data_IF_675403788421
#
_entry.id   IF_675403788421
#
_cell.length_a   1.000
_cell.length_b   1.000
_cell.length_c   1.000
_cell.angle_alpha   90.00
_cell.angle_beta   90.00
_cell.angle_gamma   90.00
#
_symmetry.space_group_name_H-M   'P 1'
#
loop_
_entity.id
_entity.type
_entity.pdbx_description
1 polymer ?
#
# COMPACT_ATOMS: atom_id res chain seq x y z
N UNK A 1 26.11 2.07 -36.45
CA UNK A 1 25.83 1.55 -34.67
C UNK A 1 25.09 1.51 -33.80
N UNK A 2 24.25 3.17 -33.87
CA UNK A 2 23.29 3.96 -33.27
C UNK A 2 22.20 3.19 -33.25
N UNK A 3 21.52 2.56 -34.14
CA UNK A 3 20.16 2.47 -34.28
C UNK A 3 20.22 0.64 -33.81
N UNK A 4 20.91 -0.17 -33.34
CA UNK A 4 20.76 -1.62 -33.08
C UNK A 4 20.68 -1.06 -31.45
N UNK A 5 21.19 -0.76 -30.45
CA UNK A 5 21.26 -0.07 -29.17
C UNK A 5 19.99 0.52 -29.09
N UNK A 6 19.37 1.43 -29.62
CA UNK A 6 17.94 2.11 -29.20
C UNK A 6 16.92 0.72 -29.64
N UNK A 7 17.15 -0.38 -30.38
CA UNK A 7 15.56 -1.32 -30.53
C UNK A 7 15.80 -2.16 -29.68
N UNK A 8 17.27 -2.35 -29.19
CA UNK A 8 17.55 -3.39 -27.58
C UNK A 8 17.57 -2.68 -26.47
N UNK A 9 17.36 -1.74 -26.29
CA UNK A 9 16.89 -0.79 -25.20
C UNK A 9 15.59 -0.56 -25.12
N UNK A 10 15.00 -0.66 -26.30
CA UNK A 10 12.93 -0.64 -26.05
C UNK A 10 12.86 -1.69 -26.01
N UNK A 11 13.28 -2.75 -26.25
CA UNK A 11 12.81 -4.20 -25.83
C UNK A 11 13.48 -4.57 -24.53
N UNK A 12 14.12 -3.99 -24.03
CA UNK A 12 14.83 -4.36 -22.26
C UNK A 12 14.01 -3.57 -21.36
N UNK A 13 13.29 -2.46 -21.64
CA UNK A 13 12.25 -2.07 -21.31
C UNK A 13 10.59 -2.97 -21.25
N UNK A 14 10.23 -3.55 -22.12
CA UNK A 14 9.59 -4.52 -21.97
C UNK A 14 9.72 -5.54 -21.44
N UNK A 15 10.39 -6.08 -20.90
CA UNK A 15 10.92 -7.23 -20.49
C UNK A 15 10.46 -7.52 -18.48
N UNK A 16 9.66 -8.28 -18.34
CA UNK A 16 10.30 -8.27 -16.74
C UNK A 16 10.88 -8.17 -15.66
N UNK A 17 10.40 -7.56 -14.83
CA UNK A 17 12.04 -7.09 -13.56
C UNK A 17 13.15 -8.36 -13.32
N UNK A 18 12.50 -9.27 -13.67
CA UNK A 18 12.74 -10.82 -13.14
C UNK A 18 14.09 -11.15 -14.25
N UNK A 19 13.65 -11.25 -15.30
CA UNK A 19 14.25 -11.44 -16.76
C UNK A 19 15.24 -10.62 -16.90
N UNK A 20 15.18 -9.19 -16.39
CA UNK A 20 16.30 -8.36 -16.30
C UNK A 20 17.44 -8.60 -15.61
N UNK A 21 17.17 -9.06 -14.26
CA UNK A 21 18.10 -8.57 -13.11
C UNK A 21 18.91 -10.42 -13.29
N UNK A 22 17.90 -11.63 -13.86
CA UNK A 22 18.58 -12.63 -14.72
C UNK A 22 20.09 -12.43 -15.50
N UNK A 23 19.23 -12.11 -16.42
CA UNK A 23 20.33 -11.32 -17.76
C UNK A 23 21.46 -10.62 -17.61
N UNK A 24 21.29 -9.59 -16.25
CA UNK A 24 22.04 -8.64 -16.15
C UNK A 24 23.19 -9.72 -15.36
N UNK A 25 22.67 -10.35 -14.04
CA UNK A 25 23.66 -11.25 -13.62
C UNK A 25 23.96 -12.49 -14.42
N UNK A 26 23.70 -12.96 -15.33
CA UNK A 26 24.25 -14.15 -15.74
C UNK A 26 25.35 -13.59 -17.05
N UNK A 27 25.21 -12.04 -17.47
CA UNK A 27 26.37 -11.54 -18.35
C UNK A 27 27.16 -11.02 -16.76
N UNK A 28 27.11 -10.93 -15.89
CA UNK A 28 28.49 -10.20 -15.49
C UNK A 28 29.11 -11.99 -14.90
N UNK A 29 28.17 -13.06 -14.62
CA UNK A 29 29.17 -13.82 -14.78
C UNK A 29 29.58 -14.44 -15.41
N UNK A 30 29.32 -14.29 -16.94
CA UNK A 30 30.02 -14.35 -18.48
C UNK A 30 31.21 -14.11 -18.19
N UNK A 31 31.40 -12.74 -18.05
CA UNK A 31 32.78 -11.61 -17.91
C UNK A 31 33.57 -12.22 -17.15
N UNK A 32 33.02 -12.51 -15.82
CA UNK A 32 33.93 -13.02 -14.32
C UNK A 32 34.52 -14.42 -15.03
N UNK A 33 33.76 -15.13 -15.42
CA UNK A 33 34.35 -16.60 -16.13
C UNK A 33 35.45 -16.67 -17.45
N UNK A 34 34.94 -15.61 -17.98
CA UNK A 34 35.97 -15.26 -19.23
C UNK A 34 37.40 -14.26 -18.58
N UNK A 35 37.23 -13.76 -17.83
CA UNK A 35 38.25 -13.01 -17.46
C UNK A 35 39.05 -14.06 -16.52
N UNK A 36 38.47 -14.85 -15.56
CA UNK A 36 39.00 -16.21 -14.87
C UNK A 36 39.94 -17.31 -16.10
N UNK A 37 38.74 -17.68 -16.56
CA UNK A 37 39.49 -18.42 -17.62
C UNK A 37 40.62 -17.97 -18.90
N UNK A 38 41.11 -16.83 -19.06
CA UNK A 38 41.90 -16.18 -19.66
C UNK A 38 43.24 -16.24 -18.59
N UNK A 39 42.71 -16.18 -17.61
CA UNK A 39 43.84 -15.88 -16.93
C UNK A 39 44.87 -16.91 -15.82
N UNK A 40 43.67 -18.11 -15.47
CA UNK A 40 44.36 -19.34 -15.75
C UNK A 40 44.84 -19.82 -16.54
N UNK A 41 44.87 -19.94 -18.16
CA UNK A 41 45.01 -20.61 -19.18
C UNK A 41 46.66 -19.70 -19.37
N UNK A 42 46.48 -18.15 -19.33
CA UNK A 42 47.94 -17.67 -18.99
C UNK A 42 48.89 -18.10 -18.40
N UNK A 43 48.48 -18.64 -17.05
CA UNK A 43 49.54 -18.56 -16.05
C UNK A 43 50.05 -20.33 -16.60
N UNK A 44 49.05 -21.13 -16.54
CA UNK A 44 49.44 -22.59 -16.97
C UNK A 44 50.59 -22.53 -18.13
N UNK A 45 50.13 -21.74 -19.23
CA UNK A 45 50.87 -21.45 -20.78
C UNK A 45 51.97 -21.28 -20.03
N UNK A 46 52.54 -20.31 -19.44
CA UNK A 46 53.55 -19.41 -18.69
C UNK A 46 54.20 -20.49 -17.79
N UNK A 47 53.52 -21.61 -16.59
CA UNK A 47 54.09 -22.23 -15.99
C UNK A 47 54.57 -23.14 -17.19
N UNK A 48 54.07 -23.69 -17.95
CA UNK A 48 54.90 -25.46 -18.81
C UNK A 48 55.96 -24.79 -19.45
N UNK A 49 55.95 -23.50 -19.93
CA UNK A 49 57.01 -23.03 -20.70
C UNK A 49 58.18 -22.59 -19.94
N UNK A 50 58.52 -22.46 -19.14
CA UNK A 50 59.34 -22.21 -17.51
C UNK A 50 59.82 -23.55 -17.55
N UNK A 51 58.80 -24.56 -16.97
CA UNK A 51 59.52 -25.66 -16.91
C UNK A 51 60.51 -26.47 -17.89
N UNK A 52 59.62 -26.13 -19.06
CA UNK A 52 60.39 -26.99 -20.28
C UNK A 52 61.71 -26.26 -20.46
N UNK A 53 61.81 -25.01 -20.35
CA UNK A 53 63.10 -24.11 -19.93
C UNK A 53 63.88 -24.57 -19.37
N UNK A 54 63.56 -24.69 -17.99
CA UNK A 54 64.22 -25.53 -17.00
C UNK A 54 64.61 -27.08 -17.26
N UNK A 55 63.52 -27.56 -18.20
CA UNK A 55 64.53 -29.35 -18.33
C UNK A 55 65.62 -29.08 -19.70
N UNK A 56 65.29 -28.12 -20.32
CA UNK A 56 66.45 -28.33 -21.32
C UNK A 56 67.51 -27.67 -20.98
N UNK A 57 67.44 -26.84 -20.40
CA UNK A 57 68.80 -26.35 -19.39
C UNK A 57 69.27 -27.41 -18.65
N UNK A 58 68.89 -28.39 -17.87
CA UNK A 58 69.10 -29.21 -17.10
C UNK A 58 70.25 -29.77 -18.07
N UNK A 59 68.98 -30.34 -19.14
CA UNK A 59 69.57 -31.59 -19.46
C UNK A 59 71.25 -31.58 -20.80
N UNK A 60 70.91 -29.82 -20.86
CA UNK A 60 72.48 -29.58 -21.66
C UNK A 60 73.35 -29.09 -20.88
N UNK A 61 73.43 -28.84 -19.24
CA UNK A 61 74.42 -28.30 -18.34
C UNK A 61 74.70 -29.79 -18.13
N UNK A 62 74.23 -30.72 -18.42
CA UNK A 62 75.07 -32.46 -18.04
C UNK A 62 75.66 -32.67 -18.93
N UNK A 63 75.33 -32.08 -20.48
CA UNK A 63 76.01 -33.01 -21.70
C UNK A 63 76.77 -32.15 -22.02
N UNK A 64 76.88 -30.45 -21.72
CA UNK A 64 77.98 -30.01 -22.28
C UNK A 64 79.61 -30.16 -21.97
N UNK A 65 79.32 -30.62 -20.64
CA UNK A 65 81.15 -31.14 -19.50
C UNK A 65 81.54 -32.36 -20.41
N UNK A 66 80.47 -33.55 -20.48
CA UNK A 66 81.05 -34.36 -21.47
C UNK A 66 81.20 -33.98 -23.04
N UNK A 67 80.63 -33.91 -23.33
CA UNK A 67 80.57 -33.44 -24.97
C UNK A 67 82.28 -32.76 -25.41
N UNK A 68 82.26 -31.67 -24.52
CA UNK A 68 83.68 -31.07 -24.22
C UNK A 68 84.70 -32.10 -24.33
N UNK A 69 84.60 -32.87 -23.37
CA UNK A 69 85.94 -33.77 -22.96
C UNK A 69 85.82 -34.85 -23.97
N UNK A 70 84.84 -35.20 -24.59
CA UNK A 70 85.04 -36.33 -25.20
C UNK A 70 84.60 -36.68 -26.77
N UNK A 71 84.66 -35.04 -27.33
CA UNK A 71 83.83 -34.83 -28.51
C UNK A 71 83.00 -36.40 -29.00
N UNK A 72 82.15 -36.67 -28.72
CA UNK A 72 81.14 -38.06 -28.50
C UNK A 72 79.44 -36.88 -29.01
N UNK A 73 78.83 -38.34 -29.51
CA UNK A 73 77.71 -37.98 -30.00
C UNK A 73 76.87 -37.58 -28.95
N UNK A 74 75.98 -36.27 -28.99
CA UNK A 74 74.57 -35.87 -27.58
C UNK A 74 73.94 -36.92 -27.66
N UNK A 75 73.84 -37.15 -26.49
CA UNK A 75 72.84 -38.24 -25.89
C UNK A 75 71.69 -38.02 -25.71
N UNK A 76 70.25 -38.59 -26.12
CA UNK A 76 68.68 -37.55 -25.95
C UNK A 76 68.48 -38.57 -24.58
N UNK A 77 68.20 -37.93 -23.38
CA UNK A 77 68.35 -37.71 -21.89
C UNK A 77 66.70 -37.97 -21.34
N UNK A 78 65.53 -37.33 -22.51
CA UNK A 78 64.80 -36.96 -22.62
C UNK A 78 64.18 -37.87 -24.33
N UNK A 79 62.73 -38.25 -24.38
CA UNK A 79 62.19 -38.31 -26.17
C UNK A 79 62.48 -36.80 -27.06
N UNK A 80 63.49 -36.19 -26.91
CA UNK A 80 64.03 -34.63 -27.48
C UNK A 80 65.40 -35.14 -28.43
N UNK A 81 64.85 -34.00 -29.50
CA UNK A 81 66.27 -34.42 -30.37
C UNK A 81 67.11 -33.22 -30.00
N UNK A 82 68.53 -34.06 -30.41
CA UNK A 82 69.14 -33.11 -29.55
C UNK A 82 70.61 -33.54 -30.58
N UNK A 83 71.28 -32.24 -31.11
CA UNK A 83 72.44 -32.24 -32.18
C UNK A 83 73.47 -31.31 -31.82
N UNK A 84 75.04 -31.64 -32.50
CA UNK A 84 75.53 -31.13 -32.32
C UNK A 84 75.69 -30.47 -33.68
N UNK A 85 76.22 -29.45 -33.91
CA UNK A 85 76.59 -27.95 -34.96
C UNK A 85 77.55 -27.70 -34.94
N UNK A 86 78.70 -27.66 -35.82
CA UNK A 86 79.98 -27.03 -36.06
C UNK A 86 79.48 -25.49 -36.87
N UNK A 87 79.86 -24.22 -36.02
CA UNK A 87 79.60 -23.32 -36.82
C UNK A 87 80.89 -22.75 -37.40
N UNK A 88 81.31 -22.62 -38.35
CA UNK A 88 82.20 -21.69 -39.29
C UNK A 88 81.66 -20.72 -39.88
N UNK A 89 82.85 -19.80 -39.87
CA UNK A 89 82.29 -18.55 -40.64
C UNK A 89 80.48 -18.08 -40.88
N UNK A 90 80.13 -18.25 -39.96
CA UNK A 90 78.49 -17.55 -39.75
C UNK A 90 77.45 -18.77 -40.06
N UNK A 91 77.89 -20.30 -40.11
CA UNK A 91 77.43 -21.56 -40.98
C UNK A 91 77.58 -22.76 -40.30
N UNK A 92 76.33 -23.08 -40.06
CA UNK A 92 76.23 -24.35 -38.59
C UNK A 92 75.58 -25.66 -39.43
N UNK A 93 76.73 -26.42 -39.28
CA UNK A 93 76.46 -27.82 -39.87
C UNK A 93 76.14 -29.04 -38.91
N UNK A 94 75.09 -29.68 -39.11
CA UNK A 94 75.34 -30.83 -38.07
C UNK A 94 76.52 -31.51 -38.19
N UNK A 95 76.70 -32.18 -36.58
CA UNK A 95 78.01 -33.04 -36.56
C UNK A 95 77.03 -34.31 -37.23
N UNK A 96 77.96 -35.13 -37.58
CA UNK A 96 77.11 -37.08 -37.46
C UNK A 96 77.03 -37.67 -35.93
N UNK A 97 75.82 -38.33 -35.98
CA UNK A 97 75.22 -38.82 -34.81
C UNK A 97 74.38 -38.22 -33.73
N UNK A 98 73.80 -37.29 -34.35
CA UNK A 98 72.81 -36.36 -33.54
C UNK A 98 71.50 -36.61 -34.94
N UNK A 99 70.01 -36.39 -33.58
CA UNK A 99 69.16 -36.53 -33.78
C UNK A 99 68.14 -35.43 -34.90
N UNK A 100 67.91 -35.29 -34.91
CA UNK A 100 67.10 -33.55 -35.81
C UNK A 100 65.64 -34.20 -36.72
N UNK A 101 64.83 -33.24 -35.60
CA UNK A 101 63.60 -33.43 -36.60
C UNK A 101 63.46 -32.70 -37.62
N UNK A 102 63.12 -33.38 -39.17
CA UNK A 102 62.90 -32.68 -40.40
C UNK A 102 63.43 -31.56 -41.33
N UNK A 103 63.11 -30.36 -40.74
CA UNK A 103 63.88 -28.60 -40.66
C UNK A 103 65.29 -28.34 -40.43
N UNK A 104 66.29 -28.98 -40.83
CA UNK A 104 67.66 -28.53 -41.18
C UNK A 104 68.15 -26.98 -41.08
N UNK A 105 67.34 -26.62 -41.59
CA UNK A 105 67.97 -24.99 -41.94
C UNK A 105 67.18 -23.90 -40.87
N UNK A 106 66.22 -24.17 -40.54
CA UNK A 106 65.91 -23.37 -39.36
C UNK A 106 66.76 -23.95 -38.24
N UNK A 107 67.04 -24.86 -37.81
CA UNK A 107 68.06 -25.03 -36.66
C UNK A 107 69.26 -24.93 -37.16
N UNK A 108 69.74 -24.96 -37.79
CA UNK A 108 71.51 -24.34 -37.98
C UNK A 108 71.22 -23.29 -37.69
N UNK A 109 70.16 -21.99 -38.24
CA UNK A 109 70.03 -20.76 -38.21
C UNK A 109 70.16 -20.26 -36.30
N UNK A 110 69.06 -21.16 -36.21
CA UNK A 110 69.30 -21.07 -34.48
C UNK A 110 70.81 -21.30 -34.12
N UNK A 111 71.34 -22.05 -34.42
CA UNK A 111 72.53 -22.66 -33.82
C UNK A 111 73.57 -22.01 -34.18
N UNK A 112 73.57 -21.10 -35.53
CA UNK A 112 74.46 -20.18 -35.96
C UNK A 112 74.41 -19.03 -35.02
N UNK A 113 72.94 -18.60 -35.04
CA UNK A 113 73.02 -17.21 -33.84
C UNK A 113 73.18 -17.47 -32.32
N UNK A 114 73.49 -18.42 -31.83
CA UNK A 114 73.88 -19.53 -30.85
C UNK A 114 75.18 -19.27 -30.23
N UNK A 115 76.26 -18.95 -30.97
CA UNK A 115 77.77 -18.56 -30.85
C UNK A 115 77.98 -17.71 -29.83
N UNK A 116 77.27 -16.52 -29.88
CA UNK A 116 77.53 -15.49 -28.66
C UNK A 116 76.96 -15.75 -27.57
N UNK A 117 75.56 -17.00 -27.36
CA UNK A 117 75.45 -17.12 -25.91
C UNK A 117 74.16 -17.90 -25.63
N UNK A 118 73.47 -18.23 -25.33
CA UNK A 118 72.43 -19.71 -25.33
C UNK A 118 70.94 -18.78 -25.98
N UNK A 119 70.48 -19.30 -26.97
CA UNK A 119 69.38 -18.80 -27.65
C UNK A 119 68.06 -19.88 -27.30
N UNK A 120 67.21 -19.58 -27.02
CA UNK A 120 65.99 -20.07 -27.01
C UNK A 120 64.78 -19.38 -27.73
N UNK A 121 64.04 -20.43 -28.48
CA UNK A 121 63.32 -19.93 -29.68
C UNK A 121 62.11 -21.17 -29.77
N UNK A 122 61.08 -20.75 -30.16
CA UNK A 122 60.00 -21.49 -30.27
C UNK A 122 59.94 -21.60 -32.00
N UNK A 123 59.79 -22.54 -32.61
CA UNK A 123 59.68 -22.63 -33.90
C UNK A 123 58.42 -23.86 -34.15
N UNK A 124 58.08 -24.21 -35.28
CA UNK A 124 57.19 -24.63 -35.66
C UNK A 124 57.94 -25.52 -37.20
N UNK A 125 58.26 -26.85 -36.83
CA UNK A 125 58.59 -27.86 -37.57
C UNK A 125 57.28 -27.87 -38.82
N UNK A 126 57.24 -28.36 -40.03
CA UNK A 126 56.52 -28.70 -40.93
C UNK A 126 55.68 -30.07 -41.02
N UNK A 127 56.76 -31.02 -40.61
CA UNK A 127 56.04 -32.28 -40.45
C UNK A 127 55.51 -33.03 -38.72
N UNK A 128 56.48 -32.57 -37.80
CA UNK A 128 56.50 -32.77 -36.51
C UNK A 128 55.79 -31.98 -35.20
N UNK A 129 55.45 -30.02 -35.85
CA UNK A 129 54.97 -29.18 -35.26
C UNK A 129 55.51 -28.18 -34.47
N UNK A 130 55.00 -27.62 -33.27
CA UNK A 130 55.57 -26.78 -32.31
C UNK A 130 56.64 -27.37 -31.67
N UNK A 131 58.17 -26.67 -31.62
CA UNK A 131 59.11 -26.91 -30.47
C UNK A 131 59.47 -26.38 -30.08
N UNK A 132 60.01 -26.06 -28.64
CA UNK A 132 60.79 -25.58 -28.20
C UNK A 132 62.38 -25.76 -28.54
N UNK A 133 63.17 -24.91 -29.00
CA UNK A 133 64.41 -25.39 -28.62
C UNK A 133 65.56 -24.05 -28.19
N UNK A 134 66.40 -24.73 -27.66
CA UNK A 134 67.66 -24.69 -27.20
C UNK A 134 68.81 -24.17 -27.44
N UNK A 135 69.43 -23.79 -27.75
CA UNK A 135 70.83 -23.76 -28.35
C UNK A 135 71.83 -23.63 -27.79
N UNK A 136 72.60 -23.64 -27.32
CA UNK A 136 73.59 -23.27 -26.13
C UNK A 136 75.12 -23.59 -26.83
N UNK A 137 76.45 -23.09 -26.75
CA UNK A 137 77.69 -22.79 -27.29
C UNK A 137 78.65 -24.30 -26.22
N UNK A 138 78.81 -24.79 -26.94
CA UNK A 138 79.72 -26.36 -26.62
C UNK A 138 81.66 -25.71 -26.01
N UNK A 139 81.74 -25.14 -27.31
CA UNK A 139 83.10 -24.45 -27.53
C UNK A 139 82.90 -23.25 -28.26
N UNK A 140 84.32 -22.66 -29.18
CA UNK A 140 84.11 -21.62 -29.99
C UNK A 140 83.50 -22.04 -30.89
N UNK A 141 83.72 -22.88 -31.80
CA UNK A 141 82.97 -23.50 -32.60
C UNK A 141 81.98 -24.40 -32.95
N UNK A 142 81.35 -24.63 -31.75
CA UNK A 142 80.43 -25.82 -31.33
C UNK A 142 79.19 -25.20 -30.88
N UNK A 143 77.76 -25.60 -31.23
CA UNK A 143 76.80 -25.44 -30.24
C UNK A 143 76.33 -26.79 -30.27
N UNK A 144 75.27 -26.76 -29.10
CA UNK A 144 75.04 -28.01 -28.47
C UNK A 144 72.77 -27.54 -28.97
N UNK A 145 72.36 -28.22 -29.87
CA UNK A 145 70.63 -27.89 -29.76
C UNK A 145 70.06 -29.10 -29.61
N UNK A 146 68.91 -28.55 -28.21
CA UNK A 146 68.23 -29.96 -28.26
C UNK A 146 66.91 -29.46 -28.35
N UNK A 147 65.56 -29.59 -28.71
CA UNK A 147 64.44 -29.22 -29.50
C UNK A 147 63.62 -30.30 -28.73
N UNK A 148 62.41 -29.87 -27.63
CA UNK A 148 61.14 -30.08 -26.96
C UNK A 148 60.11 -30.04 -27.69
N UNK A 149 59.57 -30.86 -27.69
CA UNK A 149 57.74 -31.38 -28.82
C UNK A 149 57.06 -30.42 -28.14
N UNK A 150 56.61 -29.10 -27.99
CA UNK A 150 55.17 -28.61 -27.44
C UNK A 150 53.84 -29.43 -27.27
N UNK A 151 53.68 -30.58 -28.67
CA UNK A 151 52.04 -31.21 -28.65
C UNK A 151 51.62 -31.72 -27.53
N UNK A 152 52.61 -32.48 -27.30
CA UNK A 152 51.60 -32.69 -25.59
C UNK A 152 50.97 -31.56 -24.62
N UNK A 153 51.91 -30.61 -23.97
CA UNK A 153 51.73 -29.51 -23.51
C UNK A 153 50.78 -28.56 -24.19
N UNK A 154 50.49 -28.54 -25.75
CA UNK A 154 49.39 -28.18 -26.26
C UNK A 154 48.14 -28.48 -25.95
N UNK A 155 48.17 -30.26 -25.98
CA UNK A 155 47.52 -31.20 -25.72
C UNK A 155 46.76 -31.38 -24.41
N UNK A 156 47.00 -31.02 -23.20
CA UNK A 156 47.32 -30.20 -21.62
C UNK A 156 46.39 -29.69 -21.72
N UNK A 157 47.14 -28.13 -22.30
CA UNK A 157 46.79 -26.98 -21.99
C UNK A 157 44.46 -27.23 -22.72
N UNK A 158 44.63 -27.71 -23.97
CA UNK A 158 43.46 -27.74 -24.46
C UNK A 158 42.50 -28.52 -23.68
N UNK A 159 42.54 -29.68 -23.15
CA UNK A 159 41.80 -30.37 -22.28
C UNK A 159 41.35 -29.25 -21.04
N UNK A 160 42.41 -29.09 -20.78
CA UNK A 160 42.12 -28.01 -19.56
C UNK A 160 41.31 -26.68 -19.85
N UNK A 161 40.94 -26.61 -20.78
CA UNK A 161 40.11 -25.16 -21.42
C UNK A 161 38.73 -26.06 -21.69
N UNK A 162 38.91 -26.87 -22.19
CA UNK A 162 37.22 -27.59 -22.08
C UNK A 162 36.51 -27.85 -20.83
N UNK A 163 37.41 -28.43 -20.05
CA UNK A 163 37.08 -28.33 -18.87
C UNK A 163 36.72 -26.84 -18.13
N UNK A 164 37.32 -26.21 -17.98
CA UNK A 164 36.68 -25.34 -17.54
C UNK A 164 35.72 -24.40 -18.31
N UNK A 165 35.38 -24.51 -19.68
CA UNK A 165 34.24 -24.27 -20.44
C UNK A 165 33.77 -24.80 -19.97
N UNK A 166 33.03 -26.84 -19.77
CA UNK A 166 32.31 -26.83 -19.11
C UNK A 166 31.33 -26.64 -18.35
N UNK A 167 32.85 -26.54 -17.24
CA UNK A 167 32.56 -25.94 -15.60
C UNK A 167 32.02 -24.66 -15.64
N UNK A 168 32.07 -23.69 -16.35
CA UNK A 168 31.56 -22.35 -16.12
C UNK A 168 30.35 -22.44 -17.04
N UNK A 169 30.09 -23.04 -18.24
CA UNK A 169 29.13 -23.64 -18.72
C UNK A 169 28.10 -23.80 -17.78
N UNK A 170 28.21 -24.92 -17.19
CA UNK A 170 27.58 -25.80 -16.13
C UNK A 170 26.74 -24.74 -14.90
N UNK A 171 27.90 -23.65 -14.41
CA UNK A 171 28.12 -22.86 -13.31
C UNK A 171 26.66 -21.61 -13.92
N UNK A 172 27.08 -21.42 -15.42
CA UNK A 172 26.13 -20.44 -15.40
C UNK A 172 24.38 -21.04 -15.70
N UNK A 173 24.25 -22.31 -16.18
CA UNK A 173 22.79 -23.00 -16.37
C UNK A 173 22.41 -23.02 -15.05
N UNK A 174 23.31 -23.57 -14.03
CA UNK A 174 23.02 -23.38 -12.45
C UNK A 174 22.23 -21.94 -11.78
N UNK A 175 23.22 -21.16 -11.65
CA UNK A 175 22.80 -19.36 -11.35
C UNK A 175 21.88 -18.91 -12.82
N UNK A 176 21.44 -19.17 -13.95
CA UNK A 176 20.73 -18.59 -14.20
C UNK A 176 19.15 -19.61 -14.20
N UNK A 177 19.10 -21.00 -13.65
CA UNK A 177 17.69 -22.12 -13.02
C UNK A 177 17.59 -21.01 -11.67
N UNK A 178 18.72 -21.18 -10.68
CA UNK A 178 18.45 -20.90 -9.17
C UNK A 178 18.22 -19.93 -9.21
N UNK A 179 18.52 -18.43 -9.95
CA UNK A 179 18.47 -17.10 -9.72
C UNK A 179 17.11 -17.02 -10.55
N UNK A 180 16.39 -17.62 -11.75
CA UNK A 180 14.45 -17.64 -12.53
C UNK A 180 13.73 -17.98 -11.19
N UNK A 181 14.48 -19.41 -10.24
CA UNK A 181 13.28 -19.90 -9.51
C UNK A 181 12.80 -18.87 -8.51
N UNK A 182 14.27 -18.21 -7.84
CA UNK A 182 14.40 -17.20 -6.45
C UNK A 182 13.81 -16.26 -7.21
N UNK A 183 14.03 -15.72 -8.11
CA UNK A 183 13.18 -14.34 -8.86
C UNK A 183 11.69 -14.59 -8.82
N UNK A 184 11.59 -15.37 -9.16
CA UNK A 184 9.81 -16.05 -9.94
C UNK A 184 9.38 -16.16 -8.39
N UNK A 185 9.41 -16.53 -7.42
CA UNK A 185 9.22 -16.97 -5.96
C UNK A 185 9.12 -15.50 -5.31
N UNK A 186 10.14 -14.67 -4.92
CA UNK A 186 9.86 -13.71 -4.58
C UNK A 186 9.18 -12.17 -4.77
N UNK A 187 9.13 -12.47 -6.20
CA UNK A 187 8.90 -11.38 -6.78
C UNK A 187 7.17 -11.73 -7.34
N UNK A 188 6.37 -12.69 -6.86
CA UNK A 188 5.07 -13.21 -7.60
C UNK A 188 4.38 -12.72 -6.51
N UNK A 189 4.24 -12.47 -5.26
CA UNK A 189 3.27 -11.83 -4.68
C UNK A 189 3.30 -9.86 -5.02
N UNK A 190 3.84 -9.88 -5.14
CA UNK A 190 4.24 -8.37 -6.00
C UNK A 190 3.05 -7.91 -7.12
N UNK A 191 3.67 -8.96 -8.04
CA UNK A 191 2.74 -9.11 -9.29
C UNK A 191 0.84 -9.04 -9.22
N UNK A 192 0.54 -10.40 -7.36
CA UNK A 192 -0.82 -10.62 -6.87
C UNK A 192 -1.42 -9.20 -6.47
N UNK A 193 -0.42 -8.51 -5.65
CA UNK A 193 -0.96 -7.33 -5.15
C UNK A 193 -0.82 -6.31 -6.34
N UNK A 194 -0.27 -5.99 -7.44
CA UNK A 194 -0.93 -5.00 -8.46
C UNK A 194 -2.31 -5.44 -9.28
N UNK A 195 -1.94 -7.11 -9.63
CA UNK A 195 -3.57 -7.72 -9.93
C UNK A 195 -4.22 -7.13 -8.93
N UNK A 196 -4.44 -7.47 -7.71
CA UNK A 196 -5.57 -6.72 -6.63
C UNK A 196 -5.97 -5.37 -6.90
N UNK A 197 -5.02 -4.70 -7.06
CA UNK A 197 -4.72 -2.70 -7.15
C UNK A 197 -6.04 -2.80 -8.62
N UNK A 198 -5.29 -3.79 -9.63
CA UNK A 198 -5.97 -3.00 -10.85
C UNK A 198 -7.17 -3.74 -10.69
N UNK A 199 -7.87 -4.65 -10.02
CA UNK A 199 -9.09 -5.14 -10.28
C UNK A 199 -9.62 -4.08 -9.40
N UNK A 200 -9.18 -3.78 -8.36
CA UNK A 200 -10.14 -2.56 -7.46
C UNK A 200 -10.21 -1.44 -7.82
N UNK A 201 -9.21 -0.92 -9.03
CA UNK A 201 -9.28 0.03 -9.64
C UNK A 201 -10.44 0.13 -10.80
N UNK A 202 -10.23 -1.26 -11.43
CA UNK A 202 -11.81 -1.15 -12.37
C UNK A 202 -12.98 -1.57 -12.25
N UNK A 203 -13.09 -2.26 -10.59
CA UNK A 203 -14.54 -2.21 -9.75
C UNK A 203 -15.17 -0.76 -9.20
N UNK A 204 -16.59 -0.87 -9.89
CA UNK A 204 -17.43 -0.06 -9.79
C UNK A 204 -18.00 0.58 -8.44
N UNK A 205 -16.99 0.70 -7.70
CA UNK A 205 -17.33 1.39 -6.13
C UNK A 205 -18.43 1.73 -5.59
N UNK A 206 -19.33 2.78 -6.32
CA UNK A 206 -20.45 3.09 -6.67
C UNK A 206 -21.45 2.58 -6.75
N UNK A 207 -21.29 1.47 -7.58
CA UNK A 207 -22.64 0.13 -7.60
C UNK A 207 -22.29 -1.04 -6.42
N UNK A 208 -21.11 -1.38 -6.43
CA UNK A 208 -20.74 -2.07 -5.46
C UNK A 208 -19.85 -1.71 -4.15
N UNK A 209 -20.01 -1.74 -3.07
CA UNK A 209 -19.14 -0.84 -2.08
C UNK A 209 -18.36 -1.64 -1.41
N UNK A 210 -18.41 -3.45 -1.56
CA UNK A 210 -18.11 -4.33 -0.86
C UNK A 210 -16.56 -4.65 -1.77
N UNK A 211 -15.18 -4.30 -1.47
CA UNK A 211 -13.96 -5.07 -1.84
C UNK A 211 -14.19 -6.33 -1.89
N UNK A 212 -14.36 -7.10 -2.96
CA UNK A 212 -13.71 -8.21 -2.89
C UNK A 212 -12.93 -9.36 -2.43
N UNK A 213 -12.18 -8.54 -2.76
CA UNK A 213 -10.12 -9.40 -2.49
C UNK A 213 -9.72 -8.63 -1.68
N UNK A 214 -8.77 -9.03 -0.86
CA UNK A 214 -7.31 -9.26 -0.03
C UNK A 214 -6.44 -9.81 -0.76
N UNK A 215 -5.32 -9.14 -0.37
CA UNK A 215 -4.10 -9.83 -0.84
C UNK A 215 -3.74 -10.44 -0.12
N UNK A 216 -3.78 -12.19 -0.75
CA UNK A 216 -3.73 -13.15 -0.25
C UNK A 216 -2.25 -13.58 -0.73
N UNK A 217 -1.33 -14.62 0.05
CA UNK A 217 -0.46 -15.09 -0.33
C UNK A 217 0.77 -15.27 0.77
N UNK A 218 2.17 -16.09 0.86
CA UNK A 218 2.98 -16.05 1.91
C UNK A 218 4.54 -16.38 0.07
N UNK A 219 5.38 -15.19 0.92
CA UNK A 219 6.83 -15.62 0.43
C UNK A 219 6.89 -13.94 0.11
N UNK A 220 8.20 -13.66 -0.68
CA UNK A 220 8.79 -12.79 -0.77
C UNK A 220 9.89 -12.26 0.16
N UNK A 221 9.95 -12.23 1.56
CA UNK A 221 11.11 -12.18 2.12
C UNK A 221 9.95 -10.92 3.16
N UNK A 222 10.74 -10.66 4.30
CA UNK A 222 9.95 -9.71 4.99
C UNK A 222 9.66 -8.62 4.73
N UNK A 223 10.06 -7.89 4.18
CA UNK A 223 9.75 -6.62 3.24
C UNK A 223 8.97 -6.65 2.44
N UNK A 224 8.39 -7.94 1.80
CA UNK A 224 7.01 -8.09 0.80
C UNK A 224 6.09 -8.65 1.77
N UNK A 225 5.71 -9.01 3.09
CA UNK A 225 4.89 -9.15 3.80
C UNK A 225 4.43 -8.22 4.31
N UNK A 226 5.22 -7.09 4.78
CA UNK A 226 5.42 -5.64 5.53
C UNK A 226 4.33 -5.05 4.69
N UNK A 227 4.79 -4.77 3.39
CA UNK A 227 4.28 -4.17 2.40
C UNK A 227 2.91 -4.57 1.78
N UNK A 228 2.42 -5.96 2.07
CA UNK A 228 1.01 -6.89 1.96
C UNK A 228 0.55 -6.76 3.23
N UNK A 229 1.10 -6.79 4.08
CA UNK A 229 0.19 -6.10 5.56
C UNK A 229 -0.49 -4.46 5.56
N UNK A 230 1.06 -3.42 5.12
CA UNK A 230 0.33 -2.39 5.14
C UNK A 230 -0.87 -2.20 3.68
N UNK A 231 -0.59 -2.70 3.15
CA UNK A 231 -1.03 -2.82 1.85
C UNK A 231 -2.81 -3.19 2.07
N UNK A 232 -2.71 -4.22 3.04
CA UNK A 232 -4.25 -5.10 3.33
C UNK A 232 -4.96 -3.40 4.32
N UNK A 233 -4.48 -3.08 5.52
CA UNK A 233 -4.60 -1.99 6.22
C UNK A 233 -5.38 -0.93 5.27
N UNK A 234 -4.43 -0.82 4.56
CA UNK A 234 -4.97 0.17 3.51
C UNK A 234 -6.49 -0.03 2.98
N UNK A 235 -6.55 -1.29 2.49
CA UNK A 235 -7.91 -1.09 2.01
C UNK A 235 -9.46 -1.86 2.96
N UNK A 236 -8.56 -2.23 4.53
CA UNK A 236 -9.55 -2.16 5.31
C UNK A 236 -10.32 -0.53 5.56
N UNK A 237 -9.06 0.35 5.56
CA UNK A 237 -9.59 1.76 6.03
C UNK A 237 -10.37 2.37 4.34
N UNK A 238 -10.31 2.07 3.43
CA UNK A 238 -11.01 2.36 2.56
C UNK A 238 -12.34 1.30 2.65
N UNK A 239 -12.48 0.37 2.91
CA UNK A 239 -14.01 -0.59 3.08
C UNK A 239 -14.39 0.39 4.47
N UNK A 240 -14.15 0.64 5.44
CA UNK A 240 -14.83 1.17 6.41
C UNK A 240 -15.04 2.87 5.87
N UNK A 241 -14.52 3.35 5.10
CA UNK A 241 -14.78 4.70 4.65
C UNK A 241 -16.12 4.50 3.49
N UNK A 242 -15.90 3.15 2.34
CA UNK A 242 -17.16 3.57 2.01
C UNK A 242 -18.48 2.87 2.81
N UNK A 243 -18.06 2.15 3.56
CA UNK A 243 -19.29 1.66 4.17
C UNK A 243 -19.77 3.12 4.72
N UNK A 244 -19.34 3.74 5.61
CA UNK A 244 -19.66 4.91 6.36
C UNK A 244 -20.81 6.08 5.63
N UNK A 245 -19.60 6.16 3.55
CA UNK A 245 -20.43 7.20 2.90
C UNK A 245 -21.46 6.60 2.61
N UNK A 246 -21.91 5.25 2.60
CA UNK A 246 -22.89 4.29 2.08
C UNK A 246 -24.05 4.61 2.93
N UNK A 247 -23.76 4.36 3.99
CA UNK A 247 -24.91 4.80 5.58
C UNK A 247 -24.99 6.05 5.05
N UNK A 248 -24.40 6.95 5.44
CA UNK A 248 -24.61 8.56 5.56
C UNK A 248 -25.67 8.68 3.95
N UNK A 249 -25.27 8.31 2.84
CA UNK A 249 -26.26 8.52 1.91
C UNK A 249 -27.29 7.95 1.95
N UNK A 250 -27.60 6.88 2.28
CA UNK A 250 -29.18 6.11 2.71
C UNK A 250 -29.51 7.03 3.95
N UNK A 251 -29.06 7.48 4.84
CA UNK A 251 -29.67 8.05 5.62
C UNK A 251 -30.30 9.61 5.19
N UNK A 252 -29.36 10.20 4.65
CA UNK A 252 -29.56 11.59 3.59
C UNK A 252 -31.10 11.17 2.82
N UNK A 253 -30.98 10.14 2.11
CA UNK A 253 -31.91 9.60 1.22
C UNK A 253 -33.56 9.99 1.79
N UNK A 254 -33.39 8.67 2.98
CA UNK A 254 -34.36 8.98 3.97
C UNK A 254 -35.05 9.88 4.84
N UNK A 255 -33.47 10.75 4.85
CA UNK A 255 -34.55 12.07 5.69
C UNK A 255 -34.86 12.63 4.42
N UNK A 256 -34.79 13.06 2.98
CA UNK A 256 -35.42 13.96 2.00
C UNK A 256 -36.36 13.41 1.49
N UNK A 257 -36.71 11.96 1.72
CA UNK A 257 -37.62 11.36 1.21
C UNK A 257 -38.96 11.54 2.37
N UNK A 258 -38.56 11.49 3.54
CA UNK A 258 -39.76 11.64 4.71
C UNK A 258 -39.93 13.32 5.17
N UNK A 259 -38.76 14.34 4.53
CA UNK A 259 -39.25 15.86 4.70
C UNK A 259 -40.13 16.32 3.60
N UNK A 260 -40.27 15.71 2.64
CA UNK A 260 -40.80 15.69 1.44
C UNK A 260 -42.03 15.52 1.59
N UNK A 261 -42.46 13.99 2.14
CA UNK A 261 -43.88 13.66 2.58
C UNK A 261 -44.24 14.63 3.60
N UNK A 262 -43.84 15.15 4.59
CA UNK A 262 -44.02 16.06 5.60
C UNK A 262 -44.33 17.61 5.25
N UNK A 263 -43.45 17.75 4.10
CA UNK A 263 -43.96 19.03 3.86
C UNK A 263 -45.13 19.19 2.42
N UNK A 264 -45.79 17.66 2.11
CA UNK A 264 -46.20 18.31 0.90
C UNK A 264 -48.05 17.98 1.66
N UNK A 265 -47.85 17.29 3.06
CA UNK A 265 -49.64 17.49 3.53
C UNK A 265 -49.55 18.59 3.97
N UNK A 266 -49.18 19.72 4.73
CA UNK A 266 -49.38 20.96 5.51
C UNK A 266 -49.73 21.61 3.66
N UNK A 267 -49.32 21.83 2.93
CA UNK A 267 -48.89 22.60 1.76
C UNK A 267 -50.11 22.12 0.83
N UNK A 268 -50.71 20.71 0.74
CA UNK A 268 -51.90 20.23 0.29
C UNK A 268 -53.09 21.09 0.80
N UNK A 269 -53.43 20.93 2.60
CA UNK A 269 -53.92 21.64 3.52
C UNK A 269 -54.08 22.88 3.18
N UNK A 270 -53.15 23.79 3.17
CA UNK A 270 -53.21 25.36 2.84
C UNK A 270 -53.58 25.40 1.11
N UNK A 271 -53.53 24.51 0.22
CA UNK A 271 -54.44 25.17 -0.87
C UNK A 271 -55.17 24.46 -0.62
N UNK A 272 -56.09 23.38 -0.33
CA UNK A 272 -57.19 23.33 0.02
C UNK A 272 -58.12 24.14 0.73
N UNK A 273 -57.76 24.86 1.91
CA UNK A 273 -58.18 26.02 2.38
C UNK A 273 -58.47 27.33 1.66
N UNK A 274 -57.14 27.67 0.93
CA UNK A 274 -57.30 28.32 0.07
C UNK A 274 -58.25 28.47 -1.42
N UNK A 275 -58.37 27.34 -1.60
CA UNK A 275 -59.85 26.93 -2.80
C UNK A 275 -61.12 27.10 -2.15
N UNK A 276 -61.48 26.94 -0.89
CA UNK A 276 -62.59 26.82 -0.19
C UNK A 276 -62.52 27.99 0.71
N UNK A 277 -61.77 29.51 0.45
CA UNK A 277 -61.76 30.61 0.87
C UNK A 277 -62.35 31.51 -0.40
N UNK A 278 -62.17 30.71 -1.56
CA UNK A 278 -62.51 31.20 -2.71
C UNK A 278 -63.98 31.27 -3.14
N UNK A 279 -64.46 30.04 -2.59
CA UNK A 279 -65.92 29.44 -2.78
C UNK A 279 -66.71 30.28 -2.04
N UNK A 280 -66.14 30.25 -0.46
CA UNK A 280 -67.14 30.89 0.68
C UNK A 280 -67.24 32.20 0.52
N UNK A 281 -65.94 33.18 -0.13
CA UNK A 281 -66.00 34.35 -0.35
C UNK A 281 -66.68 35.42 -0.53
N UNK A 282 -67.95 34.69 -1.13
CA UNK A 282 -69.02 35.88 -1.65
C UNK A 282 -70.15 35.82 -0.70
N UNK A 283 -70.30 34.99 0.26
CA UNK A 283 -71.40 34.71 1.46
C UNK A 283 -71.51 35.07 2.85
N UNK A 284 -70.47 34.55 3.58
CA UNK A 284 -70.15 34.28 4.93
C UNK A 284 -68.54 34.78 5.15
N UNK A 285 -68.49 35.85 6.06
CA UNK A 285 -67.60 36.30 6.97
C UNK A 285 -67.00 35.66 7.38
N UNK A 286 -67.64 35.03 8.57
CA UNK A 286 -67.29 34.40 9.43
C UNK A 286 -66.21 32.90 9.38
N UNK A 287 -66.74 32.09 8.06
CA UNK A 287 -66.15 31.18 7.65
C UNK A 287 -64.74 31.36 6.74
N UNK A 288 -64.82 32.82 6.20
CA UNK A 288 -63.77 33.31 5.24
C UNK A 288 -62.36 33.05 7.02
N UNK A 289 -62.75 34.10 7.66
CA UNK A 289 -61.76 34.30 8.54
C UNK A 289 -61.18 32.68 9.44
N UNK A 290 -62.74 31.70 9.37
CA UNK A 290 -62.00 30.49 10.13
C UNK A 290 -61.22 30.12 8.88
N UNK A 291 -61.15 29.79 7.52
CA UNK A 291 -60.63 28.94 6.57
C UNK A 291 -59.02 30.04 6.49
N UNK A 292 -58.48 31.62 6.63
CA UNK A 292 -57.54 32.02 6.94
C UNK A 292 -56.80 31.74 7.87
N UNK A 293 -57.42 31.33 9.27
CA UNK A 293 -57.11 31.29 10.55
C UNK A 293 -56.18 30.11 10.45
N UNK A 294 -56.99 29.13 9.45
CA UNK A 294 -56.44 27.61 9.36
C UNK A 294 -55.07 27.29 8.28
N UNK A 295 -54.84 28.49 7.72
CA UNK A 295 -54.13 29.26 6.55
C UNK A 295 -52.49 29.08 7.21
N UNK A 296 -52.64 30.48 8.02
CA UNK A 296 -51.49 30.98 9.20
C UNK A 296 -51.19 29.89 9.84
N UNK A 297 -52.35 29.24 10.51
CA UNK A 297 -52.01 27.81 11.56
C UNK A 297 -51.24 26.76 10.59
N UNK A 298 -51.40 26.58 9.14
CA UNK A 298 -50.43 25.48 8.21
C UNK A 298 -49.22 25.97 8.23
N UNK A 299 -49.18 27.55 7.80
CA UNK A 299 -47.89 28.50 7.35
C UNK A 299 -47.31 28.65 8.98
N UNK A 300 -47.38 28.61 9.79
CA UNK A 300 -46.68 28.93 11.06
C UNK A 300 -45.99 27.21 11.19
N UNK A 301 -46.79 25.96 11.30
CA UNK A 301 -46.21 24.86 11.01
C UNK A 301 -45.31 24.30 10.54
N UNK A 302 -45.43 24.97 8.87
CA UNK A 302 -44.74 24.78 7.88
C UNK A 302 -43.46 25.67 8.36
N UNK A 303 -43.06 26.87 8.61
CA UNK A 303 -42.29 27.67 9.14
C UNK A 303 -41.04 26.69 9.97
N UNK A 304 -41.80 26.22 11.55
CA UNK A 304 -41.02 25.64 12.46
C UNK A 304 -40.35 24.43 11.83
N UNK A 305 -41.42 23.37 10.91
CA UNK A 305 -40.91 22.41 10.31
C UNK A 305 -39.92 22.29 9.51
N UNK A 306 -39.29 23.84 8.80
CA UNK A 306 -38.44 23.77 7.81
C UNK A 306 -37.26 24.26 8.91
N UNK A 307 -37.50 24.68 9.76
CA UNK A 307 -36.39 25.39 10.90
C UNK A 307 -35.78 24.23 11.29
N UNK A 308 -36.19 23.59 11.83
CA UNK A 308 -35.97 22.47 12.57
C UNK A 308 -35.41 21.23 11.32
N UNK A 309 -36.04 21.22 10.19
CA UNK A 309 -34.91 20.84 9.63
C UNK A 309 -33.77 20.81 9.16
N UNK A 310 -33.78 22.08 8.45
CA UNK A 310 -32.67 22.94 8.73
C UNK A 310 -31.18 22.89 9.59
N UNK A 311 -31.67 22.90 11.23
CA UNK A 311 -30.92 22.90 12.05
C UNK A 311 -30.54 21.17 12.83
N UNK A 312 -31.34 20.50 11.95
CA UNK A 312 -31.16 19.31 11.90
C UNK A 312 -29.61 18.53 10.87
N UNK A 313 -30.28 19.34 10.05
CA UNK A 313 -29.20 19.51 8.31
C UNK A 313 -27.81 19.77 8.95
N UNK A 314 -27.39 21.17 9.91
CA UNK A 314 -26.77 21.41 10.34
C UNK A 314 -25.88 20.85 11.14
N UNK A 315 -26.66 20.11 12.33
CA UNK A 315 -26.24 19.12 13.42
C UNK A 315 -25.62 17.65 13.35
N UNK A 316 -25.78 17.22 11.85
CA UNK A 316 -25.46 15.94 11.12
C UNK A 316 -24.21 16.52 10.38
N UNK A 317 -23.96 17.77 9.52
CA UNK A 317 -23.06 18.54 8.76
C UNK A 317 -21.65 18.77 10.06
N UNK A 318 -20.89 17.19 10.70
CA UNK A 318 -20.20 16.94 11.65
C UNK A 318 -19.74 18.69 12.14
N UNK A 319 -19.76 18.85 13.42
CA UNK A 319 -19.39 19.77 14.48
C UNK A 319 -18.02 20.69 14.31
N UNK A 320 -17.91 20.97 13.10
CA UNK A 320 -17.09 22.07 12.71
C UNK A 320 -18.24 23.33 11.80
N UNK A 321 -19.58 23.58 12.08
CA UNK A 321 -20.15 24.18 11.00
C UNK A 321 -21.59 24.90 11.42
N UNK A 322 -21.46 24.35 12.86
CA UNK A 322 -22.57 24.83 13.88
C UNK A 322 -22.16 25.19 14.91
N UNK A 323 -21.15 26.80 14.69
CA UNK A 323 -21.26 26.85 16.58
C UNK A 323 -22.10 26.87 17.23
N UNK A 324 -22.36 26.02 18.08
CA UNK A 324 -23.30 26.68 19.38
C UNK A 324 -22.48 27.67 19.99
N UNK A 325 -22.95 28.44 20.44
CA UNK A 325 -22.22 29.54 21.71
C UNK A 325 -22.93 29.49 22.89
N UNK A 326 -21.75 28.38 23.45
CA UNK A 326 -22.01 28.12 25.04
C UNK A 326 -20.80 29.46 25.61
N UNK A 327 -22.54 29.63 26.64
CA UNK A 327 -22.03 30.38 27.78
C UNK A 327 -22.60 29.87 29.13
N UNK A 328 -22.21 29.97 30.41
CA UNK A 328 -22.22 30.11 31.30
C UNK A 328 -23.88 30.33 32.08
N UNK A 329 -24.95 29.25 31.75
CA UNK A 329 -26.00 29.40 31.73
C UNK A 329 -26.42 28.67 33.36
N UNK A 330 -27.47 28.81 33.93
CA UNK A 330 -27.80 28.55 35.74
C UNK A 330 -29.24 27.75 34.56
N UNK A 331 -29.21 26.43 34.14
CA UNK A 331 -30.24 25.24 33.94
C UNK A 331 -31.62 25.64 34.65
N UNK A 332 -31.70 26.27 36.14
CA UNK A 332 -32.94 26.43 36.69
C UNK A 332 -33.60 27.61 36.10
N UNK A 333 -32.50 28.65 36.12
CA UNK A 333 -33.62 29.63 35.59
C UNK A 333 -34.17 29.71 33.77
N UNK A 334 -33.27 28.77 33.66
CA UNK A 334 -34.16 28.24 31.83
C UNK A 334 -35.05 27.87 31.86
N UNK A 335 -34.95 26.67 33.16
CA UNK A 335 -36.35 25.81 32.63
C UNK A 335 -37.56 26.58 33.55
N UNK A 336 -37.28 27.54 34.34
CA UNK A 336 -38.58 28.34 34.91
C UNK A 336 -39.19 29.23 34.18
N UNK A 337 -38.30 29.91 33.47
CA UNK A 337 -38.32 30.56 32.10
C UNK A 337 -39.25 29.93 31.24
N UNK A 338 -39.30 28.79 30.93
CA UNK A 338 -39.61 27.57 30.13
C UNK A 338 -41.14 27.32 30.63
N UNK A 339 -41.19 26.85 31.91
CA UNK A 339 -42.24 26.47 32.50
C UNK A 339 -43.51 27.72 32.84
N UNK A 340 -43.12 28.64 33.18
CA UNK A 340 -43.63 30.04 33.36
C UNK A 340 -44.20 30.59 31.71
N UNK A 341 -43.76 30.46 30.76
CA UNK A 341 -44.12 30.38 29.12
C UNK A 341 -45.24 29.82 28.79
N UNK A 342 -44.96 28.25 29.20
CA UNK A 342 -45.52 27.39 29.14
C UNK A 342 -46.98 27.58 29.69
N UNK A 343 -47.04 27.84 31.05
CA UNK A 343 -48.11 27.90 31.76
C UNK A 343 -49.26 29.15 31.81
N UNK A 344 -48.29 29.97 31.24
CA UNK A 344 -49.28 31.62 30.09
C UNK A 344 -49.87 30.83 28.82
N UNK A 345 -49.07 30.48 28.08
CA UNK A 345 -49.57 29.72 26.90
C UNK A 345 -50.42 28.47 26.51
N UNK A 346 -50.90 27.74 27.93
CA UNK A 346 -51.41 26.73 27.76
C UNK A 346 -51.89 26.53 29.72
N UNK A 347 -53.16 27.30 30.17
CA UNK A 347 -53.64 27.64 30.84
C UNK A 347 -54.68 25.78 31.28
N UNK A 348 -54.80 25.44 30.30
CA UNK A 348 -55.69 24.19 30.79
C UNK A 348 -54.37 22.73 31.42
N UNK A 349 -53.11 22.92 31.33
CA UNK A 349 -51.46 22.48 31.67
C UNK A 349 -51.45 22.82 33.22
N UNK A 350 -52.35 22.14 34.23
CA UNK A 350 -51.22 22.75 35.31
C UNK A 350 -49.68 22.54 35.68
N UNK A 351 -49.01 23.38 35.77
CA UNK A 351 -47.42 23.17 35.58
C UNK A 351 -47.27 23.37 37.16
N UNK A 352 -46.12 22.39 37.84
CA UNK A 352 -45.32 22.63 38.85
C UNK A 352 -44.07 22.53 38.68
N UNK A 353 -43.04 23.11 39.37
CA UNK A 353 -41.66 23.11 39.21
C UNK A 353 -40.69 23.14 40.18
N UNK A 354 -39.60 22.38 40.69
CA UNK A 354 -38.50 21.92 41.50
C UNK A 354 -37.43 22.25 40.99
N UNK A 355 -36.68 23.44 41.22
CA UNK A 355 -35.48 23.73 40.71
C UNK A 355 -34.29 24.18 41.31
N UNK A 356 -33.33 23.81 41.54
CA UNK A 356 -32.27 23.25 42.06
C UNK A 356 -31.01 24.39 41.06
N UNK A 357 -30.11 25.42 41.55
CA UNK A 357 -29.59 26.41 40.80
C UNK A 357 -28.09 24.95 40.07
N UNK A 358 -28.40 24.91 38.95
CA UNK A 358 -27.25 23.87 38.06
C UNK A 358 -26.69 24.66 37.08
N UNK A 359 -25.56 25.20 37.13
CA UNK A 359 -24.84 25.94 36.05
C UNK A 359 -24.14 24.96 34.76
N UNK A 360 -24.39 25.16 33.41
CA UNK A 360 -23.78 24.56 32.29
C UNK A 360 -23.16 25.48 31.25
N UNK A 361 -21.89 24.77 30.91
CA UNK A 361 -21.74 25.62 29.34
C UNK A 361 -22.55 25.57 28.20
N UNK A 362 -23.29 26.28 27.80
CA UNK A 362 -24.49 26.01 27.04
C UNK A 362 -24.95 26.73 25.97
N UNK A 363 -25.20 26.65 24.81
CA UNK A 363 -26.26 27.98 24.37
C UNK A 363 -27.14 27.56 24.67
N UNK A 364 -28.16 28.67 25.43
CA UNK A 364 -29.18 29.34 26.37
C UNK A 364 -30.23 29.37 25.09
N UNK A 365 -30.04 29.45 23.91
CA UNK A 365 -31.53 29.83 22.93
C UNK A 365 -32.00 28.24 22.70
N UNK A 366 -30.72 27.24 22.56
CA UNK A 366 -30.83 25.60 22.02
C UNK A 366 -31.24 25.17 23.10
N UNK A 367 -30.49 25.43 24.67
CA UNK A 367 -31.65 24.34 25.38
C UNK A 367 -32.99 24.98 25.78
N UNK A 368 -32.76 26.31 25.28
CA UNK A 368 -34.61 26.69 25.73
C UNK A 368 -35.31 26.07 24.85
N UNK A 369 -34.87 25.86 23.87
CA UNK A 369 -35.13 24.89 22.46
C UNK A 369 -35.87 23.42 23.14
N UNK A 370 -34.91 22.87 23.57
CA UNK A 370 -35.13 21.78 24.02
C UNK A 370 -35.60 21.34 24.94
N UNK A 371 -36.25 22.41 26.31
CA UNK A 371 -37.37 22.56 27.16
C UNK A 371 -38.71 22.84 26.52
N UNK A 372 -38.83 23.33 25.88
CA UNK A 372 -40.29 23.88 24.57
C UNK A 372 -40.30 22.91 24.21
N UNK A 373 -39.57 21.94 23.57
CA UNK A 373 -39.92 20.82 23.05
C UNK A 373 -40.66 20.06 24.03
N UNK A 374 -39.75 19.42 24.96
CA UNK A 374 -39.93 18.19 25.75
C UNK A 374 -42.01 19.07 26.60
N UNK A 375 -41.63 20.08 26.86
CA UNK A 375 -43.07 20.92 27.42
C UNK A 375 -44.53 21.14 26.06
N UNK A 376 -44.16 21.21 25.08
CA UNK A 376 -44.96 21.11 24.30
C UNK A 376 -45.23 19.34 23.95
N UNK A 377 -44.08 18.61 23.58
CA UNK A 377 -44.52 17.04 23.60
C UNK A 377 -45.52 16.89 24.81
N UNK A 378 -45.98 17.20 26.55
CA UNK A 378 -46.26 17.05 27.43
C UNK A 378 -47.90 17.41 26.90
N UNK A 379 -47.97 18.63 26.37
CA UNK A 379 -49.44 18.98 26.01
C UNK A 379 -50.16 19.04 24.90
N UNK A 380 -49.08 17.93 23.61
CA UNK A 380 -50.05 17.47 22.82
C UNK A 380 -50.26 15.55 22.72
N UNK A 381 -49.29 15.50 23.81
CA UNK A 381 -49.75 13.92 23.68
C UNK A 381 -50.86 13.71 25.35
N UNK A 382 -50.97 14.80 26.32
CA UNK A 382 -51.64 14.51 26.90
C UNK A 382 -53.13 15.27 27.03
N UNK A 383 -54.24 14.70 27.54
CA UNK A 383 -55.67 15.51 27.78
C UNK A 383 -55.76 17.01 28.81
N UNK A 384 -56.18 17.58 28.08
CA UNK A 384 -56.52 19.03 29.55
C UNK A 384 -56.71 18.76 30.88
N UNK A 385 -56.10 19.40 31.22
CA UNK A 385 -56.24 18.87 32.64
C UNK A 385 -54.92 18.13 33.22
N UNK A 386 -53.91 17.89 32.43
CA UNK A 386 -53.35 16.69 33.02
C UNK A 386 -51.99 17.44 33.32
N UNK A 387 -51.92 17.36 34.77
CA UNK A 387 -50.33 18.14 35.50
C UNK A 387 -49.32 17.92 34.73
N UNK A 388 -48.21 18.57 34.67
CA UNK A 388 -46.55 18.92 34.31
C UNK A 388 -45.87 19.49 35.04
N UNK A 389 -44.87 18.48 35.76
CA UNK A 389 -44.10 18.97 36.58
C UNK A 389 -42.55 19.13 35.78
N UNK A 390 -41.83 20.60 36.50
CA UNK A 390 -40.30 20.22 35.42
C UNK A 390 -39.72 20.47 36.84
N UNK A 391 -38.43 19.47 37.01
CA UNK A 391 -37.66 19.75 37.79
C UNK A 391 -36.69 19.62 37.34
N UNK A 392 -35.27 20.12 38.15
CA UNK A 392 -33.89 20.40 38.00
C UNK A 392 -33.15 20.31 39.07
N UNK A 393 -32.04 19.04 38.84
CA UNK A 393 -31.42 18.56 40.23
C UNK A 393 -29.93 18.84 39.75
N UNK A 394 -29.11 18.54 40.78
CA UNK A 394 -27.23 18.39 40.40
C UNK A 394 -27.11 16.94 40.94
N UNK A 395 -27.14 15.84 39.80
CA UNK A 395 -26.54 14.74 40.02
C UNK A 395 -25.41 14.25 39.96
N UNK A 396 -24.42 14.09 40.84
CA UNK A 396 -22.79 14.12 40.88
C UNK A 396 -22.28 15.24 40.31
N UNK A 397 -21.57 14.89 38.76
CA UNK A 397 -20.82 16.15 37.96
C UNK A 397 -22.17 16.64 36.68
N UNK A 398 -23.11 16.17 36.54
CA UNK A 398 -24.47 16.55 35.70
C UNK A 398 -25.30 17.13 36.83
N UNK A 399 -25.91 17.94 35.42
CA UNK A 399 -27.07 18.70 35.56
C UNK A 399 -28.81 18.27 35.03
N UNK A 400 -29.08 17.98 35.93
CA UNK A 400 -30.25 17.11 35.43
C UNK A 400 -31.41 18.18 35.39
N UNK A 401 -32.04 17.98 33.81
CA UNK A 401 -33.20 18.52 33.93
C UNK A 401 -34.69 17.35 33.89
N UNK A 402 -35.45 17.48 34.20
CA UNK A 402 -36.73 16.24 33.71
C UNK A 402 -38.53 17.18 33.67
N UNK A 403 -39.04 16.72 32.64
CA UNK A 403 -40.16 17.05 31.89
C UNK A 403 -41.08 16.09 32.14
N UNK A 404 -41.89 16.12 33.48
CA UNK A 404 -43.25 14.85 33.91
C UNK A 404 -44.44 15.42 33.33
N UNK A 405 -44.94 14.35 32.51
CA UNK A 405 -46.44 14.44 32.59
C UNK A 405 -47.00 13.56 33.08
N UNK A 406 -48.53 13.55 33.65
CA UNK A 406 -48.95 12.70 34.70
C UNK A 406 -50.37 12.35 33.53
N UNK A 407 -49.85 12.14 32.15
CA UNK A 407 -50.67 11.26 30.96
C UNK A 407 -51.39 10.13 30.90
N UNK A 408 -52.42 9.73 30.49
CA UNK A 408 -53.00 8.28 31.16
C UNK A 408 -52.23 7.29 30.23
N UNK A 409 -51.88 7.82 29.45
CA UNK A 409 -51.15 6.62 28.20
C UNK A 409 -49.37 6.40 28.62
N UNK A 410 -49.14 5.17 28.21
CA UNK A 410 -47.70 5.08 28.81
C UNK A 410 -47.30 4.62 26.76
N UNK A 411 -45.85 5.06 26.88
CA UNK A 411 -45.59 4.61 25.65
C UNK A 411 -44.33 3.20 26.09
N UNK A 412 -44.74 2.29 24.83
CA UNK A 412 -44.74 0.68 24.77
C UNK A 412 -42.98 0.88 24.88
N UNK A 413 -42.02 -0.27 25.97
CA UNK A 413 -41.02 -0.10 25.54
C UNK A 413 -40.06 -0.67 24.23
N UNK A 414 -41.00 -1.13 23.41
CA UNK A 414 -40.14 -1.11 22.42
C UNK A 414 -40.36 0.51 21.30
N UNK A 415 -40.75 1.36 21.97
CA UNK A 415 -41.09 2.76 21.45
C UNK A 415 -40.07 3.52 21.61
N UNK A 416 -39.61 3.03 23.52
CA UNK A 416 -39.01 4.64 23.59
C UNK A 416 -37.80 5.05 23.47
N UNK A 417 -37.10 4.03 22.70
CA UNK A 417 -35.62 4.51 21.98
C UNK A 417 -36.02 5.12 20.82
N UNK A 418 -37.53 4.64 20.05
CA UNK A 418 -37.32 4.97 18.55
C UNK A 418 -38.12 6.55 19.10
N UNK A 419 -38.58 7.09 19.76
CA UNK A 419 -39.80 7.95 20.04
C UNK A 419 -38.41 9.90 19.51
N UNK A 420 -37.49 9.49 19.60
CA UNK A 420 -36.11 10.44 19.05
C UNK A 420 -35.94 10.38 17.89
N UNK A 421 -36.09 8.99 17.01
CA UNK A 421 -35.74 9.28 15.73
C UNK A 421 -36.51 10.01 14.72
N UNK A 422 -36.12 10.51 13.64
CA UNK A 422 -36.91 11.38 12.80
C UNK A 422 -38.11 11.10 12.27
N UNK A 423 -39.20 11.88 12.78
CA UNK A 423 -40.34 11.61 11.84
C UNK A 423 -41.17 10.38 12.62
N UNK A 424 -40.56 9.91 13.85
CA UNK A 424 -41.29 8.97 14.29
C UNK A 424 -42.78 9.18 15.38
N UNK A 425 -43.56 8.36 15.20
CA UNK A 425 -44.88 8.65 15.63
C UNK A 425 -45.25 7.11 16.58
N UNK A 426 -45.48 7.10 17.30
CA UNK A 426 -46.40 6.21 18.12
C UNK A 426 -47.67 5.58 17.37
N UNK A 427 -48.98 6.45 16.88
CA UNK A 427 -49.55 6.07 16.43
C UNK A 427 -50.29 6.83 15.33
N UNK A 428 -50.36 6.48 13.92
CA UNK A 428 -50.47 7.11 12.35
C UNK A 428 -51.68 8.06 12.26
N UNK A 429 -52.69 7.27 13.26
CA UNK A 429 -54.22 7.70 12.89
C UNK A 429 -54.82 8.60 14.38
N UNK A 430 -54.71 8.70 14.89
CA UNK A 430 -55.78 9.30 16.57
C UNK A 430 -54.98 10.98 16.21
N UNK A 431 -54.00 11.90 15.82
CA UNK A 431 -53.62 12.68 16.09
C UNK A 431 -53.19 13.85 14.96
N UNK A 432 -53.85 13.72 13.60
CA UNK A 432 -53.63 14.12 12.52
C UNK A 432 -54.19 15.75 12.87
N UNK A 433 -55.40 15.89 14.27
CA UNK A 433 -56.09 16.95 14.69
C UNK A 433 -54.55 17.90 15.78
N UNK A 434 -53.73 17.18 16.25
CA UNK A 434 -52.76 17.28 17.57
C UNK A 434 -51.70 17.94 16.89
N UNK A 435 -51.00 18.42 15.57
CA UNK A 435 -50.25 19.49 15.52
C UNK A 435 -48.59 18.99 15.32
N UNK A 436 -48.12 17.68 15.85
CA UNK A 436 -47.12 17.67 15.95
C UNK A 436 -45.87 17.13 14.40
N UNK A 437 -45.12 17.56 14.46
CA UNK A 437 -43.99 17.32 13.31
C UNK A 437 -43.65 16.31 13.30
N UNK A 438 -42.96 15.00 14.65
CA UNK A 438 -42.69 14.27 14.72
C UNK A 438 -41.11 14.42 14.90
N UNK A 439 -40.81 15.67 14.85
CA UNK A 439 -38.94 16.30 14.76
C UNK A 439 -38.71 16.82 16.03
N UNK A 440 -39.66 17.13 17.10
CA UNK A 440 -39.42 17.83 18.41
C UNK A 440 -38.33 17.33 19.16
N UNK A 441 -38.56 15.77 19.02
CA UNK A 441 -38.14 14.79 20.38
C UNK A 441 -36.16 14.70 19.16
N UNK A 442 -36.25 14.42 18.26
CA UNK A 442 -35.25 14.45 17.43
C UNK A 442 -34.20 15.65 17.47
N UNK A 443 -35.00 16.53 17.47
CA UNK A 443 -34.28 18.18 17.98
C UNK A 443 -33.68 18.02 19.21
N UNK A 444 -34.33 17.76 19.46
CA UNK A 444 -34.18 17.71 21.49
C UNK A 444 -32.63 16.42 21.77
N UNK A 445 -32.58 15.30 21.01
CA UNK A 445 -31.29 14.53 21.25
C UNK A 445 -30.63 15.15 20.45
N UNK A 446 -30.42 15.91 19.28
CA UNK A 446 -29.54 16.60 18.63
C UNK A 446 -28.59 17.59 19.37
N UNK A 447 -29.61 18.58 19.71
CA UNK A 447 -29.30 19.46 20.78
C UNK A 447 -28.44 18.99 21.92
N UNK A 448 -29.24 18.16 23.10
CA UNK A 448 -28.16 17.80 23.99
C UNK A 448 -27.04 16.93 23.53
N UNK A 449 -27.21 15.79 22.44
CA UNK A 449 -25.89 15.65 22.21
C UNK A 449 -24.60 16.91 22.29
N UNK A 450 -25.08 17.01 20.73
CA UNK A 450 -24.00 18.42 20.71
C UNK A 450 -24.18 19.79 22.02
N UNK A 451 -24.39 19.52 22.97
CA UNK A 451 -24.08 19.89 24.29
C UNK A 451 -23.20 19.14 24.88
N UNK A 452 -23.06 17.85 24.73
CA UNK A 452 -22.33 16.43 25.34
C UNK A 452 -22.97 16.07 26.42
N UNK A 453 -24.61 16.11 26.18
CA UNK A 453 -25.32 15.41 27.52
C UNK A 453 -25.76 14.13 26.85
N UNK A 454 -27.31 13.62 27.25
CA UNK A 454 -28.07 12.61 27.24
C UNK A 454 -28.95 12.73 27.35
N UNK A 455 -30.28 12.68 26.45
CA UNK A 455 -31.85 12.33 26.71
C UNK A 455 -32.31 10.80 27.02
N UNK A 456 -33.16 10.71 28.00
CA UNK A 456 -34.12 9.43 27.89
C UNK A 456 -35.46 9.77 28.62
N UNK A 457 -35.90 8.85 28.36
CA UNK A 457 -37.59 8.49 28.74
C UNK A 457 -37.70 7.64 29.41
N UNK A 458 -38.54 7.82 30.71
CA UNK A 458 -39.45 6.37 31.02
C UNK A 458 -40.93 6.97 30.80
N UNK A 459 -41.61 6.03 30.99
CA UNK A 459 -43.41 6.03 30.54
C UNK A 459 -43.56 4.46 31.29
N UNK A 460 -44.58 5.07 32.02
CA UNK A 460 -45.21 4.36 32.61
C UNK A 460 -46.74 4.60 32.44
N UNK A 461 -48.29 4.37 32.80
CA UNK A 461 -49.43 4.60 32.69
C UNK A 461 -49.43 5.52 34.16
N UNK A 462 -49.97 6.83 33.83
CA UNK A 462 -50.08 7.93 34.47
C UNK A 462 -49.07 8.67 34.49
N UNK A 463 -47.52 8.38 34.26
CA UNK A 463 -46.16 8.90 33.98
C UNK A 463 -45.94 8.92 32.93
N UNK A 464 -45.26 9.78 32.23
CA UNK A 464 -43.69 9.87 31.33
C UNK A 464 -43.13 10.92 31.78
N UNK A 465 -42.05 10.57 31.77
CA UNK A 465 -40.61 11.00 32.38
C UNK A 465 -40.18 11.64 31.04
N UNK A 466 -39.08 12.72 30.72
CA UNK A 466 -37.99 12.93 29.53
C UNK A 466 -37.26 13.32 31.01
N UNK A 467 -35.79 12.52 30.57
CA UNK A 467 -34.96 13.21 31.07
C UNK A 467 -33.66 13.79 30.19
N UNK A 468 -33.07 15.09 30.65
CA UNK A 468 -32.22 15.60 29.69
C UNK A 468 -30.81 15.98 30.99
N UNK A 469 -29.48 15.38 30.61
CA UNK A 469 -28.27 15.15 31.47
C UNK A 469 -27.42 16.03 30.98
N UNK A 470 -26.97 16.69 31.48
CA UNK A 470 -25.86 17.75 30.89
C UNK A 470 -24.53 17.77 32.19
N UNK A 471 -23.55 17.96 31.81
CA UNK A 471 -22.12 18.23 32.31
C UNK A 471 -22.23 19.27 33.13
N UNK A 472 -21.53 19.48 34.63
CA UNK A 472 -21.58 20.94 34.95
C UNK A 472 -20.57 21.85 34.35
N UNK A 473 -20.89 23.18 34.23
CA UNK A 473 -19.85 23.74 33.98
C UNK A 473 -18.84 23.33 34.71
N UNK A 474 -17.38 23.54 34.28
CA UNK A 474 -16.09 23.53 35.09
C UNK A 474 -15.50 24.99 35.90
N UNK A 475 -15.18 24.35 37.03
CA UNK A 475 -15.33 26.15 38.23
C UNK A 475 -13.72 26.41 37.63
#
# INVERSE_FOLDING_TARGET
>A
MTGFFRRWYGAWRRTRLGTRITLGLGALALVVFAAVGVTTVGIMHGYLDRRLDEQLSKSQNTQVPTLRETHGSPQSVYSWYSALYSVRDGVATPEPGGMLPGDGKQLAKIAADAVGGDVTRDIYLYDDGPYRVRACPVDTDSVLLSAAPQGDLNGTVRQLVWVEVGAFALALAVLVVVGRLVLRRGLRPLADMAGTAHDIAAHDLTANPDLPVRASGSGGGVEVEELRTAFNVMLAHIDTSLAAKTEANERLRRFVADASHELRTPLTSIRGYADLFRYAAANEPAEREAHLSKIREETARMTVLVDDLLLLARLDARAAETPLRPERTDLAELAGDAADAFAAGRPDHPVTSDLDAAVVDADPVRLRQVLDNLLANAAVHTPPGTAVHVAVVVEGAEAVARVTDAGPAAIAPADQERIFDRFFRVDDSRTRSGGGTGLGLSVVQSLVTAHGGTVSVESAPGRTTFTVRLPLARS
#
